data_IF_699028653901
#
_entry.id   IF_699028653901
#
_cell.length_a   1.000
_cell.length_b   1.000
_cell.length_c   1.000
_cell.angle_alpha   90.00
_cell.angle_beta   90.00
_cell.angle_gamma   90.00
#
_symmetry.space_group_name_H-M   'P 1'
#
loop_
_entity.id
_entity.type
_entity.pdbx_description
1 polymer ?
#
# COMPACT_ATOMS: atom_id res chain seq x y z
N UNK A 1 -27.67 -22.98 -46.48
CA UNK A 1 -27.73 -23.06 -44.98
C UNK A 1 -26.86 -23.82 -44.45
N UNK A 2 -25.46 -23.55 -44.08
CA UNK A 2 -24.97 -24.40 -43.28
C UNK A 2 -24.44 -23.01 -41.73
N UNK A 3 -25.19 -23.97 -40.80
CA UNK A 3 -24.71 -23.64 -39.20
C UNK A 3 -23.64 -23.34 -39.37
N UNK A 4 -22.67 -22.01 -39.16
CA UNK A 4 -21.12 -22.23 -38.55
C UNK A 4 -21.40 -22.37 -37.16
N UNK A 5 -20.95 -23.18 -36.68
CA UNK A 5 -20.70 -23.20 -35.45
C UNK A 5 -19.66 -22.60 -34.68
N UNK A 6 -19.64 -21.92 -33.81
CA UNK A 6 -18.67 -20.71 -33.95
C UNK A 6 -18.02 -21.82 -32.33
N UNK A 7 -17.13 -22.03 -32.48
CA UNK A 7 -16.72 -22.94 -30.85
C UNK A 7 -16.02 -21.65 -30.13
N UNK A 8 -16.87 -22.00 -28.69
CA UNK A 8 -16.83 -20.70 -27.76
C UNK A 8 -15.35 -21.01 -27.42
N UNK A 9 -14.65 -19.79 -26.94
CA UNK A 9 -13.30 -19.88 -26.10
C UNK A 9 -13.28 -20.78 -24.97
N UNK A 10 -12.51 -21.69 -25.06
CA UNK A 10 -12.49 -22.22 -23.74
C UNK A 10 -11.74 -21.41 -22.70
N UNK A 11 -12.00 -20.98 -21.89
CA UNK A 11 -11.52 -20.06 -20.81
C UNK A 11 -10.22 -20.56 -20.21
N UNK A 12 -9.52 -20.45 -20.45
CA UNK A 12 -8.31 -21.37 -19.57
C UNK A 12 -7.61 -19.95 -18.91
N UNK A 13 -8.30 -20.11 -17.78
CA UNK A 13 -7.60 -18.93 -16.51
C UNK A 13 -5.85 -19.31 -16.70
N UNK A 14 -5.44 -18.27 -17.13
CA UNK A 14 -3.88 -18.40 -17.34
C UNK A 14 -3.08 -18.68 -15.83
N UNK A 15 -2.49 -19.96 -15.83
CA UNK A 15 -1.75 -20.15 -14.65
C UNK A 15 -0.76 -19.19 -13.73
N UNK A 16 -0.09 -18.11 -14.03
CA UNK A 16 -0.44 -16.83 -14.20
C UNK A 16 -0.95 -16.08 -13.05
N UNK A 17 -2.12 -15.76 -13.72
CA UNK A 17 -2.99 -14.79 -13.00
C UNK A 17 -3.86 -15.28 -11.49
N UNK A 18 -3.65 -16.68 -11.52
CA UNK A 18 -4.20 -17.54 -9.66
C UNK A 18 -3.11 -17.46 -8.64
N UNK A 19 -1.89 -17.90 -9.44
CA UNK A 19 -0.96 -17.93 -8.80
C UNK A 19 -0.27 -16.49 -8.18
N UNK A 20 -0.11 -15.27 -9.13
CA UNK A 20 -0.09 -13.57 -8.73
C UNK A 20 -1.34 -13.38 -7.49
N UNK A 21 -2.47 -14.10 -7.56
CA UNK A 21 -3.40 -13.55 -6.52
C UNK A 21 -3.40 -14.05 -5.31
N UNK A 22 -3.24 -15.47 -4.97
CA UNK A 22 -2.64 -16.17 -4.21
C UNK A 22 -1.09 -15.11 -3.16
N UNK A 23 -0.45 -15.13 -4.26
CA UNK A 23 0.88 -13.47 -3.69
C UNK A 23 0.05 -12.89 -3.01
N UNK A 24 -0.90 -12.10 -3.62
CA UNK A 24 -1.34 -10.91 -3.30
C UNK A 24 -2.19 -11.10 -1.88
N UNK A 25 -2.48 -11.74 -1.67
CA UNK A 25 -3.77 -12.53 -0.57
C UNK A 25 -2.80 -12.78 0.76
N UNK A 26 -1.77 -13.56 -0.07
CA UNK A 26 -0.38 -13.70 1.14
C UNK A 26 -0.22 -12.37 2.12
N UNK A 27 0.49 -11.77 1.22
CA UNK A 27 0.75 -10.73 1.37
C UNK A 27 -0.01 -9.55 2.23
N UNK A 28 -1.69 -9.79 1.85
CA UNK A 28 -2.44 -8.50 2.07
C UNK A 28 -3.43 -9.32 3.47
N UNK A 29 -3.06 -10.58 4.01
CA UNK A 29 -2.77 -11.07 4.99
C UNK A 29 -2.34 -10.65 6.45
N UNK A 30 -0.76 -10.92 5.85
CA UNK A 30 0.20 -10.79 6.47
C UNK A 30 -0.03 -8.84 6.95
N UNK A 31 -0.40 -7.68 6.43
CA UNK A 31 -0.34 -6.37 5.99
C UNK A 31 -1.87 -6.18 6.89
N UNK A 32 -3.11 -7.03 6.66
CA UNK A 32 -3.99 -6.42 7.63
C UNK A 32 -3.91 -7.03 9.49
N UNK A 33 -3.14 -7.95 9.47
CA UNK A 33 -2.59 -8.65 10.77
C UNK A 33 -1.52 -7.69 11.40
N UNK A 34 -0.53 -7.30 10.33
CA UNK A 34 0.12 -5.81 11.16
C UNK A 34 -0.41 -4.54 11.44
N UNK A 35 -1.16 -4.20 10.17
CA UNK A 35 -2.41 -3.01 10.76
C UNK A 35 -3.33 -3.27 12.27
N UNK A 36 -3.72 -4.41 12.34
CA UNK A 36 -4.49 -4.21 13.84
C UNK A 36 -3.22 -4.88 15.07
N UNK A 37 -2.29 -5.34 14.85
CA UNK A 37 -1.38 -5.24 15.78
C UNK A 37 -0.75 -3.86 15.99
N UNK A 38 -0.84 -2.89 15.13
CA UNK A 38 -0.35 -1.32 15.25
C UNK A 38 -1.80 -0.96 16.31
N UNK A 39 -2.80 -1.27 15.66
CA UNK A 39 -4.25 -0.69 16.56
C UNK A 39 -4.05 -1.32 17.86
N UNK A 40 -3.83 -2.41 17.96
CA UNK A 40 -3.81 -3.01 19.41
C UNK A 40 -2.40 -2.46 20.29
N UNK A 41 -1.15 -2.27 19.97
CA UNK A 41 -0.29 -1.28 20.50
C UNK A 41 -0.62 -0.19 20.68
N UNK A 42 -1.96 0.41 20.02
CA UNK A 42 -1.76 1.92 19.96
C UNK A 42 -3.22 2.09 20.78
N UNK A 43 -3.68 1.87 21.55
CA UNK A 43 -5.23 2.19 22.20
C UNK A 43 -5.66 3.25 22.08
N UNK A 44 -6.73 3.85 21.05
CA UNK A 44 -6.85 5.22 21.54
C UNK A 44 -8.33 5.29 22.42
N UNK A 45 -8.16 5.77 23.12
CA UNK A 45 -9.45 6.16 24.06
C UNK A 45 -10.85 6.59 23.30
N UNK A 46 -12.20 6.73 23.89
CA UNK A 46 -13.06 6.55 22.72
C UNK A 46 -12.96 7.85 22.37
N UNK A 47 -12.77 8.79 22.83
CA UNK A 47 -12.87 10.36 22.09
C UNK A 47 -10.90 10.80 21.98
N UNK A 48 -10.43 9.71 21.76
CA UNK A 48 -8.66 10.21 21.21
C UNK A 48 -8.96 10.46 19.99
N UNK A 49 -7.79 11.33 19.59
CA UNK A 49 -7.51 10.75 17.63
C UNK A 49 -7.26 9.99 17.31
N UNK A 50 -7.71 9.51 16.27
CA UNK A 50 -7.51 8.32 15.53
C UNK A 50 -5.97 8.11 14.64
N UNK A 51 -5.00 8.05 16.07
CA UNK A 51 -3.63 8.52 15.52
C UNK A 51 -2.95 6.72 14.55
N UNK A 52 -3.54 5.70 15.66
CA UNK A 52 -3.51 4.59 14.93
C UNK A 52 -3.59 4.15 13.51
N UNK A 53 -4.39 4.49 12.78
CA UNK A 53 -5.22 4.42 11.70
C UNK A 53 -4.47 5.98 10.61
N UNK A 54 -3.95 7.02 10.96
CA UNK A 54 -3.65 7.93 10.88
C UNK A 54 -1.91 7.03 10.39
N UNK A 55 -0.92 6.75 11.00
CA UNK A 55 0.11 5.85 11.17
C UNK A 55 0.46 4.95 10.57
N UNK A 56 -0.54 3.98 10.13
CA UNK A 56 -0.40 3.02 9.39
C UNK A 56 -0.85 3.34 7.83
N UNK A 57 -1.62 4.41 7.54
CA UNK A 57 -1.41 5.13 6.11
C UNK A 57 -0.79 5.79 5.95
N UNK A 58 0.06 6.45 6.78
CA UNK A 58 1.21 8.09 6.32
C UNK A 58 2.51 7.04 6.00
N UNK A 59 2.44 6.02 7.17
CA UNK A 59 4.19 4.86 7.10
C UNK A 59 3.83 4.17 5.57
N UNK A 60 2.65 3.81 5.31
CA UNK A 60 2.29 2.52 4.24
C UNK A 60 2.55 3.81 3.22
N UNK A 61 2.40 4.91 3.24
CA UNK A 61 2.51 6.12 2.13
C UNK A 61 3.83 5.84 1.33
N UNK A 62 4.66 6.18 2.71
CA UNK A 62 6.11 6.42 2.48
C UNK A 62 6.82 5.06 1.64
N UNK A 63 6.57 3.66 2.38
CA UNK A 63 7.02 2.66 2.50
C UNK A 63 6.49 2.43 0.66
N UNK A 64 5.23 2.87 -0.02
CA UNK A 64 5.07 2.30 -1.27
C UNK A 64 5.80 3.63 -2.39
N UNK A 65 6.06 4.96 -2.10
CA UNK A 65 7.01 5.36 -2.57
C UNK A 65 8.13 4.91 -2.90
N UNK A 66 8.66 4.48 -1.36
CA UNK A 66 10.33 3.32 -2.09
C UNK A 66 10.12 2.35 -2.25
N UNK A 67 9.03 1.25 -2.44
CA UNK A 67 9.00 0.33 -3.42
C UNK A 67 8.80 0.39 -4.70
N UNK A 68 8.33 1.14 -5.00
CA UNK A 68 7.96 1.73 -6.43
C UNK A 68 9.39 2.04 -7.03
N UNK A 69 9.87 3.09 -6.21
CA UNK A 69 11.38 3.47 -7.05
C UNK A 69 12.09 2.26 -6.94
N UNK A 70 12.18 1.52 -6.04
CA UNK A 70 12.79 0.23 -5.73
C UNK A 70 12.66 -0.68 -7.12
N UNK A 71 12.06 -0.95 -7.63
CA UNK A 71 10.97 -1.69 -8.21
C UNK A 71 11.25 -1.64 -9.83
N UNK A 72 11.01 0.29 -9.88
CA UNK A 72 11.43 0.78 -11.54
C UNK A 72 12.77 1.17 -11.66
N UNK A 73 13.59 0.75 -10.64
CA UNK A 73 15.34 1.03 -10.56
C UNK A 73 16.03 0.00 -12.05
N UNK A 74 17.36 0.03 -12.00
CA UNK A 74 18.08 -0.54 -12.82
C UNK A 74 17.89 -1.88 -12.76
N UNK A 75 17.69 -2.13 -11.67
CA UNK A 75 17.61 -4.02 -11.10
C UNK A 75 16.01 -4.16 -11.73
N UNK A 76 15.60 -4.73 -12.39
CA UNK A 76 13.99 -5.64 -12.86
C UNK A 76 13.40 -6.53 -11.54
N UNK A 77 13.20 -5.46 -10.58
CA UNK A 77 12.16 -6.94 -9.42
C UNK A 77 11.19 -8.16 -10.22
N UNK A 78 10.99 -9.51 -9.96
CA UNK A 78 10.40 -10.14 -10.18
C UNK A 78 9.05 -9.30 -10.13
N UNK A 79 8.46 -9.90 -11.29
CA UNK A 79 6.27 -9.12 -10.74
C UNK A 79 5.70 -9.56 -9.74
N UNK A 80 6.20 -10.96 -8.78
CA UNK A 80 5.47 -11.03 -7.49
C UNK A 80 6.28 -10.24 -6.50
N UNK A 81 6.99 -9.45 -6.18
CA UNK A 81 7.42 -8.82 -5.75
C UNK A 81 6.58 -7.36 -5.38
N UNK A 82 6.00 -7.26 -6.76
CA UNK A 82 5.04 -5.74 -6.74
C UNK A 82 3.65 -6.20 -6.16
N UNK A 83 3.39 -7.10 -5.97
CA UNK A 83 2.12 -7.88 -6.32
C UNK A 83 1.74 -8.59 -4.21
N UNK A 84 2.76 -9.34 -3.77
CA UNK A 84 3.30 -9.63 -2.55
C UNK A 84 3.00 -8.21 -2.08
N UNK A 85 4.20 -7.12 -2.11
CA UNK A 85 4.25 -6.30 -1.12
C UNK A 85 3.40 -4.93 -1.61
N UNK A 86 3.25 -4.25 -2.82
CA UNK A 86 2.44 -3.21 -3.33
C UNK A 86 1.25 -3.75 -2.96
N UNK A 87 0.24 -4.58 -4.19
CA UNK A 87 -1.13 -5.24 -3.68
C UNK A 87 -1.06 -5.76 -2.10
N UNK A 88 -0.36 -6.78 -2.42
CA UNK A 88 -0.55 -7.18 -1.03
C UNK A 88 -0.48 -6.85 0.20
N UNK A 89 0.43 -6.91 0.91
CA UNK A 89 1.22 -6.14 2.22
C UNK A 89 0.63 -4.92 2.70
N UNK A 90 0.84 -3.57 1.44
CA UNK A 90 0.94 -2.65 1.75
C UNK A 90 -0.91 -2.11 1.60
N UNK A 91 -1.34 -2.86 0.72
CA UNK A 91 -2.82 -3.10 0.75
C UNK A 91 -3.80 -3.55 1.48
N UNK A 92 -2.90 -4.26 2.55
CA UNK A 92 -4.13 -4.83 3.87
C UNK A 92 -3.27 -3.79 4.94
N UNK A 93 -2.18 -3.42 4.84
CA UNK A 93 -1.73 -2.79 6.26
C UNK A 93 -2.39 -1.08 6.13
N UNK A 94 -2.52 -0.40 5.01
CA UNK A 94 -3.49 1.15 4.78
C UNK A 94 -4.42 0.58 4.82
N UNK A 95 -5.91 1.81 5.22
CA UNK A 95 -6.97 1.43 5.49
C UNK A 95 -7.63 2.85 5.14
N UNK A 96 -8.59 2.64 3.75
CA UNK A 96 -9.14 4.04 3.19
C UNK A 96 -10.49 3.91 4.49
N UNK A 97 -11.29 2.79 4.37
CA UNK A 97 -12.57 2.65 5.34
C UNK A 97 -12.22 2.54 6.80
N UNK A 98 -11.69 2.49 7.38
CA UNK A 98 -11.45 2.93 8.59
C UNK A 98 -11.39 4.36 9.32
N UNK A 99 -10.19 5.25 7.93
CA UNK A 99 -10.05 6.25 7.96
C UNK A 99 -11.24 7.44 8.17
N UNK A 100 -11.97 6.78 6.66
CA UNK A 100 -13.73 7.29 7.07
C UNK A 100 -14.75 7.25 7.74
N UNK A 101 -14.64 5.84 8.41
CA UNK A 101 -15.38 5.83 9.86
C UNK A 101 -14.82 6.58 11.00
N UNK A 102 -13.69 6.97 10.67
CA UNK A 102 -13.09 7.21 11.78
C UNK A 102 -13.25 9.34 11.39
N UNK A 103 -13.63 9.39 10.28
CA UNK A 103 -14.32 11.06 10.49
C UNK A 103 -15.49 11.01 10.50
N UNK A 104 -16.44 10.03 10.40
CA UNK A 104 -17.74 10.11 10.43
C UNK A 104 -17.88 9.93 11.50
N UNK A 105 -17.28 9.54 12.44
CA UNK A 105 -17.62 9.18 14.02
C UNK A 105 -16.95 10.54 14.90
N UNK A 106 -16.15 11.47 14.61
CA UNK A 106 -16.01 12.64 14.83
C UNK A 106 -17.24 13.41 14.96
N UNK A 107 -17.49 13.39 13.04
CA UNK A 107 -18.62 14.25 12.87
C UNK A 107 -19.42 13.90 13.68
N UNK A 108 -20.16 12.91 13.77
CA UNK A 108 -21.18 12.20 14.51
C UNK A 108 -21.37 12.65 16.54
N UNK A 109 -20.03 12.94 16.77
CA UNK A 109 -19.64 13.81 18.36
C UNK A 109 -19.70 14.99 18.13
N UNK A 110 -19.77 15.92 17.12
CA UNK A 110 -20.09 17.29 16.91
C UNK A 110 -18.50 17.98 16.78
N UNK A 111 -17.33 16.88 16.44
CA UNK A 111 -16.06 16.89 16.54
C UNK A 111 -15.79 17.87 15.33
N UNK A 112 -15.96 18.54 14.41
CA UNK A 112 -15.83 19.31 13.07
C UNK A 112 -14.40 19.39 12.63
N UNK A 113 -13.65 20.24 13.73
CA UNK A 113 -12.37 20.73 13.27
C UNK A 113 -11.59 19.58 13.42
N UNK A 114 -11.20 18.59 14.23
CA UNK A 114 -10.68 17.34 14.73
C UNK A 114 -11.07 16.27 13.29
N UNK A 115 -12.39 16.22 12.94
CA UNK A 115 -12.57 15.53 11.54
C UNK A 115 -11.96 15.93 10.27
N UNK A 116 -11.90 17.37 10.05
CA UNK A 116 -11.42 18.36 8.82
C UNK A 116 -10.06 17.74 9.03
N UNK A 117 -9.04 18.24 10.05
CA UNK A 117 -8.17 18.19 10.36
C UNK A 117 -6.99 16.80 10.09
N UNK A 118 -8.15 15.76 10.51
CA UNK A 118 -7.50 14.20 10.86
C UNK A 118 -7.87 13.94 8.71
N UNK A 119 -8.49 14.37 8.12
CA UNK A 119 -8.41 14.10 6.87
C UNK A 119 -7.77 14.63 6.06
N UNK A 120 -7.41 15.82 6.20
CA UNK A 120 -6.49 17.29 4.89
C UNK A 120 -5.06 16.05 5.99
N UNK A 121 -4.63 16.00 7.02
CA UNK A 121 -3.22 15.56 7.48
C UNK A 121 -3.27 14.67 6.78
N UNK A 122 -4.02 13.62 6.98
CA UNK A 122 -3.85 11.76 6.56
C UNK A 122 -3.78 11.86 5.08
N UNK A 123 -4.39 12.88 4.49
CA UNK A 123 -4.39 12.82 2.98
C UNK A 123 -2.66 13.32 2.18
N UNK A 124 -2.81 14.76 3.11
CA UNK A 124 -1.80 15.37 2.64
C UNK A 124 -0.26 14.74 3.11
N UNK A 125 -1.00 14.64 4.58
CA UNK A 125 1.13 13.93 4.52
C UNK A 125 1.16 12.44 3.98
N UNK A 126 0.11 11.94 3.57
CA UNK A 126 0.12 10.85 2.28
C UNK A 126 1.42 11.01 1.30
N UNK A 127 0.63 11.72 0.38
CA UNK A 127 1.08 11.98 -0.53
C UNK A 127 2.45 12.85 -0.58
N UNK A 128 2.90 13.33 0.89
CA UNK A 128 4.24 13.81 0.90
C UNK A 128 4.57 12.65 1.44
N UNK A 129 4.26 11.83 2.20
CA UNK A 129 5.35 10.81 2.68
C UNK A 129 5.26 9.61 1.23
N UNK A 130 4.74 9.55 -0.01
CA UNK A 130 5.50 8.96 -0.95
C UNK A 130 6.27 9.40 -1.73
N UNK A 131 6.35 10.85 -1.70
CA UNK A 131 7.41 12.12 -2.58
C UNK A 131 8.54 11.78 -1.77
N UNK A 132 8.55 11.21 0.02
CA UNK A 132 9.60 11.64 0.74
C UNK A 132 10.36 9.87 0.54
N UNK A 133 9.69 8.65 0.45
CA UNK A 133 9.95 7.79 0.21
C UNK A 133 10.84 7.19 -0.90
N UNK A 134 10.38 7.73 -2.00
CA UNK A 134 10.87 7.58 -3.29
C UNK A 134 11.89 8.69 -3.64
N UNK A 135 11.77 10.13 -2.98
CA UNK A 135 13.25 10.51 -2.88
C UNK A 135 14.08 9.68 -2.02
N UNK A 136 13.67 9.35 -1.03
CA UNK A 136 15.23 8.74 -0.28
C UNK A 136 15.18 7.24 -1.28
N UNK A 137 14.42 6.59 -1.15
CA UNK A 137 14.83 5.28 -2.28
C UNK A 137 16.17 5.39 -3.39
N UNK A 138 15.70 6.71 -4.34
CA UNK A 138 15.94 7.05 -5.18
C UNK A 138 17.78 7.99 -5.24
N UNK A 139 18.03 8.07 -3.85
CA UNK A 139 19.44 8.20 -3.20
C UNK A 139 20.17 7.24 -3.04
N UNK A 140 19.31 5.48 -2.71
CA UNK A 140 20.01 4.60 -2.60
C UNK A 140 20.10 4.39 -3.28
N UNK A 141 19.81 3.77 -4.43
CA UNK A 141 19.34 3.31 -6.04
C UNK A 141 20.73 3.78 -6.64
N UNK A 142 21.01 5.81 -6.71
CA UNK A 142 21.61 6.04 -7.48
C UNK A 142 22.92 6.17 -6.91
N UNK A 143 23.33 5.73 -6.19
CA UNK A 143 25.05 5.73 -5.39
C UNK A 143 25.40 5.20 -6.02
N UNK A 144 26.72 5.93 -6.42
CA UNK A 144 27.97 5.26 -7.26
C UNK A 144 27.93 3.61 -6.75
N UNK A 145 27.99 2.82 -7.60
CA UNK A 145 28.80 1.56 -7.61
C UNK A 145 30.41 2.31 -7.50
N UNK A 146 31.09 2.00 -6.08
CA UNK A 146 32.15 2.99 -6.03
C UNK A 146 33.47 2.01 -6.81
N UNK A 147 34.13 2.52 -8.27
CA UNK A 147 35.72 2.45 -8.36
C UNK A 147 36.08 0.74 -7.85
N UNK A 148 35.81 0.60 -8.94
CA UNK A 148 36.82 -1.13 -9.59
C UNK A 148 37.68 -0.78 -10.63
N UNK A 149 38.90 0.08 -9.81
CA UNK A 149 39.96 0.24 -10.54
C UNK A 149 40.21 -0.97 -11.80
N UNK A 150 40.40 -0.89 -12.88
CA UNK A 150 40.65 -1.61 -13.97
C UNK A 150 42.34 -1.21 -13.94
N UNK A 151 43.22 -2.27 -14.64
CA UNK A 151 44.64 -1.95 -14.08
C UNK A 151 45.47 -1.21 -15.01
#
# INVERSE_FOLDING_TARGET
MPTSEHPAPCGGRAPGTAAMAGVAACGGAAGAVARHLVSVAWPVPDQGPPLATMAVNLTGAVLIGVLVTAVTGPVAAPPWVRQLLGTGFLGGFTTYSAHTLDIGLLLASGRVLPAVAYMALTLAGSVAGVALGAWAAGRLVRAPVGGGGRP
#
